data_IF_883345814136
#
_entry.id   IF_883345814136
#
_cell.length_a   1.000
_cell.length_b   1.000
_cell.length_c   1.000
_cell.angle_alpha   90.00
_cell.angle_beta   90.00
_cell.angle_gamma   90.00
#
_symmetry.space_group_name_H-M   'P 1'
#
loop_
_entity.id
_entity.type
_entity.pdbx_description
1 polymer ?
#
# COMPACT_ATOMS: atom_id res chain seq x y z
N UNK A 1 -21.82 -16.95 11.50
CA UNK A 1 -20.74 -15.59 11.69
C UNK A 1 -20.21 -15.04 10.49
N UNK A 2 -20.16 -13.04 10.49
CA UNK A 2 -19.21 -12.95 9.19
C UNK A 2 -17.89 -12.27 9.73
N UNK A 3 -16.83 -12.68 9.05
CA UNK A 3 -15.78 -11.97 9.97
C UNK A 3 -15.47 -10.81 8.92
N UNK A 4 -15.30 -9.99 8.56
CA UNK A 4 -14.87 -8.66 8.04
C UNK A 4 -13.89 -8.32 8.05
N UNK A 5 -12.74 -8.50 7.64
CA UNK A 5 -11.31 -7.46 7.68
C UNK A 5 -11.69 -6.41 6.74
N UNK A 6 -11.82 -4.89 6.98
CA UNK A 6 -11.21 -3.67 6.22
C UNK A 6 -10.08 -3.73 5.79
N UNK A 7 -8.78 -4.41 5.65
CA UNK A 7 -7.80 -4.89 4.94
C UNK A 7 -8.19 -5.73 3.96
N UNK A 8 -7.49 -6.42 3.04
CA UNK A 8 -6.73 -5.41 2.71
C UNK A 8 -7.13 -3.77 1.97
N UNK A 9 -8.26 -3.38 2.14
CA UNK A 9 -8.63 -2.28 1.48
C UNK A 9 -6.85 -0.73 1.83
N UNK A 10 -7.19 0.35 0.73
CA UNK A 10 -6.06 1.11 1.34
C UNK A 10 -6.86 1.92 2.18
N UNK A 11 -5.81 2.53 3.18
CA UNK A 11 -4.44 2.58 2.63
C UNK A 11 -3.76 1.18 4.04
N UNK A 12 -2.54 0.84 3.30
CA UNK A 12 -1.63 -0.35 3.43
C UNK A 12 -1.47 0.00 4.65
N UNK A 13 -1.80 -0.77 6.09
CA UNK A 13 -1.14 -0.57 7.27
C UNK A 13 -0.82 -1.95 7.68
N UNK A 14 0.00 -2.64 7.84
CA UNK A 14 -0.01 -3.49 8.16
C UNK A 14 0.76 -3.73 9.80
N UNK A 15 0.73 -5.10 10.87
CA UNK A 15 1.42 -4.70 11.75
C UNK A 15 2.60 -4.34 11.58
N UNK A 16 3.23 -3.75 13.14
CA UNK A 16 4.63 -2.98 12.84
C UNK A 16 5.60 -4.06 12.64
N UNK A 17 5.54 -5.03 12.95
CA UNK A 17 6.33 -6.10 12.51
C UNK A 17 6.19 -6.48 11.50
N UNK A 18 5.50 -6.71 10.62
CA UNK A 18 5.10 -7.19 8.97
C UNK A 18 5.69 -6.01 8.56
N UNK A 19 5.16 -5.00 8.59
CA UNK A 19 5.70 -3.59 8.36
C UNK A 19 7.63 -2.88 8.22
N UNK A 20 8.08 -4.08 9.06
CA UNK A 20 9.67 -3.92 8.98
C UNK A 20 10.45 -4.94 8.66
N UNK A 21 9.75 -6.36 8.13
CA UNK A 21 9.48 -7.85 8.15
C UNK A 21 9.77 -7.14 6.34
N UNK A 22 8.61 -6.65 5.85
CA UNK A 22 8.44 -6.89 4.16
C UNK A 22 9.13 -5.43 3.61
N UNK A 23 9.34 -4.49 4.32
CA UNK A 23 10.42 -3.30 4.16
C UNK A 23 11.66 -4.26 3.31
N UNK A 24 12.34 -5.01 4.01
CA UNK A 24 13.66 -5.60 3.62
C UNK A 24 13.35 -6.46 2.28
N UNK A 25 12.25 -6.65 1.75
CA UNK A 25 12.31 -7.80 1.21
C UNK A 25 11.65 -7.28 -0.29
N UNK A 26 12.70 -7.71 -1.40
CA UNK A 26 12.28 -7.21 -3.05
C UNK A 26 11.57 -8.39 -3.72
N UNK A 27 10.86 -7.53 -4.78
CA UNK A 27 9.33 -8.43 -5.16
C UNK A 27 9.73 -8.08 -6.63
N UNK A 28 9.56 -9.25 -7.26
CA UNK A 28 9.69 -9.26 -8.88
C UNK A 28 8.76 -8.42 -9.50
N UNK A 29 9.49 -7.67 -10.69
CA UNK A 29 8.42 -6.78 -11.59
C UNK A 29 7.85 -7.04 -12.42
N UNK A 30 6.37 -7.83 -12.52
CA UNK A 30 5.84 -8.13 -13.43
C UNK A 30 5.89 -7.60 -15.12
N UNK A 31 6.47 -8.48 -16.20
CA UNK A 31 6.60 -8.07 -17.34
C UNK A 31 5.97 -6.62 -17.93
N UNK A 32 4.88 -6.62 -17.64
CA UNK A 32 3.72 -5.67 -17.96
C UNK A 32 3.77 -4.09 -17.22
N UNK A 33 4.70 -4.08 -16.23
CA UNK A 33 4.79 -2.91 -15.08
C UNK A 33 5.18 -1.48 -16.35
N UNK A 34 5.66 -1.76 -17.46
CA UNK A 34 5.86 -0.76 -17.92
C UNK A 34 5.11 -0.60 -19.57
N UNK A 35 3.88 -1.77 -19.19
CA UNK A 35 3.34 -1.83 -20.75
C UNK A 35 2.47 0.06 -20.99
N UNK A 36 2.77 -0.33 -22.43
CA UNK A 36 2.53 0.73 -23.51
C UNK A 36 0.93 1.13 -23.69
N UNK A 37 0.21 -0.24 -23.14
CA UNK A 37 -1.23 -0.68 -23.90
C UNK A 37 -1.49 -1.02 -25.23
N UNK A 38 -0.10 -1.06 -25.97
CA UNK A 38 -0.24 -1.55 -27.44
C UNK A 38 -1.05 -2.57 -28.12
N UNK A 39 -1.80 -2.71 -28.75
CA UNK A 39 -2.23 -3.91 -28.99
C UNK A 39 -3.82 -4.15 -28.40
N UNK A 40 -4.07 -3.60 -26.71
CA UNK A 40 -5.35 -3.56 -26.34
C UNK A 40 -6.76 -3.16 -26.36
N UNK A 41 -7.63 -3.58 -25.62
CA UNK A 41 -8.81 -2.68 -26.06
C UNK A 41 -8.55 -0.88 -25.52
N UNK A 42 -9.87 -0.61 -25.98
CA UNK A 42 -9.71 0.77 -25.33
C UNK A 42 -9.88 1.27 -23.92
N UNK A 43 -10.51 0.42 -22.99
CA UNK A 43 -10.36 0.45 -21.81
C UNK A 43 -9.06 0.62 -20.76
N UNK A 44 -8.64 -0.38 -21.87
CA UNK A 44 -7.13 -0.51 -20.95
C UNK A 44 -6.07 0.67 -21.61
N UNK A 45 -6.53 1.06 -22.33
CA UNK A 45 -5.62 2.44 -23.27
C UNK A 45 -5.86 3.67 -22.47
N UNK A 46 -7.61 3.93 -22.60
CA UNK A 46 -7.77 5.20 -21.56
C UNK A 46 -7.94 5.04 -19.95
N UNK A 47 -7.47 3.97 -19.29
CA UNK A 47 -7.73 3.74 -17.97
C UNK A 47 -5.80 5.05 -17.66
N UNK A 48 -6.74 6.17 -17.25
CA UNK A 48 -5.66 6.93 -16.04
C UNK A 48 -4.43 6.71 -14.92
N UNK A 49 -5.22 5.76 -14.51
CA UNK A 49 -4.88 5.32 -12.86
C UNK A 49 -3.31 4.27 -13.43
N UNK A 50 -2.11 4.54 -12.47
CA UNK A 50 -0.93 4.02 -12.82
C UNK A 50 -0.42 4.76 -11.62
N UNK A 51 1.00 3.36 -11.12
CA UNK A 51 1.21 3.89 -10.27
C UNK A 51 2.08 4.96 -9.91
N UNK A 52 2.85 5.33 -10.74
CA UNK A 52 3.68 6.84 -10.76
C UNK A 52 3.01 7.68 -10.54
N UNK A 53 1.98 8.04 -10.97
CA UNK A 53 1.13 9.19 -10.47
C UNK A 53 0.20 9.33 -9.58
N UNK A 54 -0.44 7.59 -9.35
CA UNK A 54 -1.95 7.96 -8.23
C UNK A 54 -1.35 6.95 -7.12
N UNK A 55 -0.07 6.46 -7.16
CA UNK A 55 0.38 6.43 -5.65
C UNK A 55 0.83 7.31 -5.31
N UNK A 56 0.44 7.67 -3.75
CA UNK A 56 0.46 8.59 -3.24
C UNK A 56 1.76 8.81 -2.15
N UNK A 57 2.70 9.58 -1.87
CA UNK A 57 3.77 9.50 -1.22
C UNK A 57 3.63 9.17 0.38
N UNK A 58 2.62 9.90 0.64
CA UNK A 58 2.08 10.21 2.51
C UNK A 58 1.22 9.28 2.27
N UNK A 59 0.37 8.43 1.18
CA UNK A 59 -0.66 7.66 1.91
C UNK A 59 -0.34 6.37 1.55
N UNK A 60 0.27 5.89 0.17
CA UNK A 60 0.25 4.58 -0.32
C UNK A 60 2.02 4.26 0.05
N UNK A 61 3.28 5.20 -0.05
CA UNK A 61 4.64 5.05 -0.01
C UNK A 61 4.90 5.53 1.59
N UNK A 62 4.07 5.92 2.05
CA UNK A 62 4.56 5.91 4.14
C UNK A 62 5.38 7.08 3.82
N UNK A 63 5.97 7.67 3.16
CA UNK A 63 6.64 8.92 3.30
C UNK A 63 6.23 10.06 4.11
N UNK A 64 7.10 10.26 5.42
CA UNK A 64 6.58 11.12 6.56
C UNK A 64 6.13 12.31 6.21
N UNK A 65 5.03 13.00 6.14
CA UNK A 65 4.87 14.89 5.83
C UNK A 65 5.77 15.68 5.88
N UNK A 66 6.67 15.37 7.22
CA UNK A 66 7.18 16.46 7.43
C UNK A 66 8.79 16.71 6.01
N UNK A 67 8.98 15.14 5.50
CA UNK A 67 9.86 15.01 4.81
C UNK A 67 9.38 15.79 3.41
N UNK A 68 8.21 15.35 2.68
CA UNK A 68 7.82 16.32 1.86
C UNK A 68 7.71 17.81 1.77
N UNK A 69 7.41 18.08 3.07
CA UNK A 69 7.21 19.77 3.53
C UNK A 69 8.78 20.35 3.32
N UNK A 70 9.41 19.80 3.95
CA UNK A 70 11.28 20.01 3.44
C UNK A 70 11.76 19.94 2.30
N UNK A 71 11.32 19.00 1.13
CA UNK A 71 11.65 18.92 0.01
C UNK A 71 11.26 20.15 -1.30
N UNK A 72 9.84 20.31 -0.64
CA UNK A 72 9.01 21.48 -1.26
C UNK A 72 8.33 20.76 -2.09
N UNK A 73 8.15 21.80 -3.84
CA UNK A 73 7.55 20.65 -5.04
C UNK A 73 8.26 18.89 -5.09
N UNK A 74 7.51 18.05 -5.18
CA UNK A 74 8.47 16.70 -5.25
C UNK A 74 7.10 16.11 -7.02
N UNK A 75 8.07 15.81 -7.76
CA UNK A 75 7.31 15.58 -9.05
C UNK A 75 7.60 13.91 -8.98
N UNK A 76 6.71 13.46 -9.79
CA UNK A 76 5.35 14.11 -10.30
C UNK A 76 4.53 14.26 -9.24
N UNK A 77 3.47 15.16 -9.70
CA UNK A 77 2.81 15.86 -8.72
C UNK A 77 1.61 15.23 -8.80
N UNK A 78 0.75 14.30 -7.62
CA UNK A 78 -0.41 13.84 -7.50
C UNK A 78 -1.58 14.37 -7.84
N UNK A 79 -2.16 14.70 -8.32
CA UNK A 79 -3.78 15.19 -8.49
C UNK A 79 -4.87 14.17 -8.51
N UNK A 80 -5.48 14.55 -8.10
CA UNK A 80 -7.05 13.65 -8.67
C UNK A 80 -8.12 14.71 -8.62
N UNK A 81 -8.82 14.36 -9.85
CA UNK A 81 -9.81 14.94 -10.20
C UNK A 81 -11.22 14.62 -9.58
N UNK A 82 -12.01 15.61 -8.80
CA UNK A 82 -13.15 15.40 -8.55
C UNK A 82 -14.23 14.99 -9.43
N UNK A 83 -15.48 14.26 -8.85
CA UNK A 83 -16.40 14.80 -10.24
C UNK A 83 -17.18 15.79 -10.40
N UNK A 84 -16.83 17.20 -9.59
CA UNK A 84 -16.72 18.13 -9.44
C UNK A 84 -16.06 18.64 -10.62
N UNK A 85 -14.94 18.49 -11.13
CA UNK A 85 -13.71 19.02 -11.53
C UNK A 85 -12.72 19.71 -11.11
N UNK A 86 -12.92 19.43 -9.31
CA UNK A 86 -12.27 20.25 -8.19
C UNK A 86 -10.77 19.18 -8.54
N UNK A 87 -9.76 19.95 -8.09
CA UNK A 87 -8.65 18.77 -7.78
C UNK A 87 -8.58 18.93 -6.58
N UNK A 88 -7.95 17.44 -6.10
CA UNK A 88 -7.50 16.96 -4.87
C UNK A 88 -5.95 16.52 -4.74
N UNK A 89 -5.48 17.16 -4.20
CA UNK A 89 -3.76 17.16 -3.90
C UNK A 89 -3.21 15.95 -2.52
N UNK A 90 -2.89 15.01 -2.63
CA UNK A 90 -2.77 14.12 -1.44
C UNK A 90 -2.47 15.31 -0.11
N UNK A 91 -3.03 14.81 1.16
CA UNK A 91 -3.02 15.79 2.21
C UNK A 91 -1.84 15.16 3.44
N UNK A 92 -1.42 15.12 4.42
CA UNK A 92 -1.15 15.13 5.43
C UNK A 92 -1.57 14.08 6.52
N UNK A 93 -3.14 14.41 6.15
CA UNK A 93 -4.48 13.50 6.89
C UNK A 93 -4.19 12.20 5.92
N UNK A 94 -3.77 11.47 4.76
CA UNK A 94 -3.52 10.47 4.10
C UNK A 94 -2.98 9.68 4.94
N UNK A 95 -1.98 10.40 5.60
CA UNK A 95 -0.73 9.33 6.90
C UNK A 95 -0.90 9.40 8.17
N UNK A 96 -1.54 10.23 8.56
CA UNK A 96 -1.45 10.91 10.38
C UNK A 96 -3.04 10.10 10.69
N UNK A 97 -3.97 10.06 9.68
CA UNK A 97 -5.23 9.43 9.93
C UNK A 97 -5.08 7.87 10.60
N UNK A 98 -4.43 7.23 9.67
CA UNK A 98 -4.64 5.49 10.08
C UNK A 98 -2.81 5.81 10.84
N UNK A 99 -2.15 6.45 11.23
CA UNK A 99 -0.57 6.44 11.97
C UNK A 99 -1.68 6.92 13.13
N UNK A 100 -2.19 8.11 13.61
CA UNK A 100 -2.98 8.54 14.51
C UNK A 100 -3.95 7.66 15.13
N UNK A 101 -3.86 5.99 14.83
CA UNK A 101 -5.05 5.07 15.56
C UNK A 101 -3.97 4.00 16.16
N UNK A 102 -2.73 4.13 15.97
CA UNK A 102 -1.47 3.20 16.76
C UNK A 102 -1.49 3.63 17.77
N UNK A 103 -1.26 3.02 19.00
CA UNK A 103 -0.64 3.00 20.16
C UNK A 103 0.89 3.80 20.43
N UNK A 104 1.34 4.19 21.41
CA UNK A 104 2.64 4.68 21.37
C UNK A 104 3.84 3.75 21.47
N UNK A 105 3.94 2.35 21.60
CA UNK A 105 4.69 1.53 21.31
C UNK A 105 4.38 0.58 19.81
N UNK A 106 3.54 1.24 19.37
CA UNK A 106 2.92 0.11 17.85
C UNK A 106 3.91 1.69 17.11
N UNK A 107 3.67 3.17 17.40
CA UNK A 107 4.58 4.09 16.99
C UNK A 107 5.81 3.70 16.71
N UNK A 108 6.42 3.97 17.96
CA UNK A 108 7.86 3.53 18.11
C UNK A 108 8.32 2.32 17.15
N UNK A 109 8.17 1.25 17.11
CA UNK A 109 8.20 0.22 16.15
C UNK A 109 8.02 0.78 14.57
N UNK A 110 6.92 1.35 14.49
CA UNK A 110 7.05 1.70 12.89
C UNK A 110 7.87 3.08 12.60
N UNK A 111 7.96 3.97 13.62
CA UNK A 111 9.11 4.74 13.38
C UNK A 111 10.17 4.90 12.49
N UNK A 112 11.04 3.60 13.24
CA UNK A 112 12.23 3.12 12.20
C UNK A 112 12.14 2.56 11.19
N UNK A 113 11.37 2.07 10.48
CA UNK A 113 11.25 1.86 9.22
C UNK A 113 10.46 2.95 8.26
N UNK A 114 9.87 3.77 9.04
CA UNK A 114 9.23 5.09 8.60
C UNK A 114 10.60 6.19 8.40
N UNK A 115 11.18 6.44 9.41
CA UNK A 115 12.09 7.04 8.91
C UNK A 115 13.63 6.97 7.90
N UNK A 116 13.46 5.44 7.96
CA UNK A 116 14.18 4.44 6.74
C UNK A 116 13.77 5.16 5.22
N UNK A 117 12.87 4.76 5.41
CA UNK A 117 11.56 5.16 4.20
C UNK A 117 11.94 6.96 3.54
N UNK A 118 11.45 7.53 4.42
CA UNK A 118 11.56 9.08 4.12
C UNK A 118 13.27 9.32 4.11
N UNK A 119 14.39 9.04 4.51
CA UNK A 119 15.33 8.95 3.86
C UNK A 119 15.68 8.50 2.84
N UNK A 120 15.51 7.48 2.22
CA UNK A 120 15.62 7.12 0.81
C UNK A 120 15.07 7.48 -0.23
N UNK A 121 13.70 7.84 0.13
CA UNK A 121 12.82 9.23 -0.86
C UNK A 121 14.14 10.69 -0.96
N UNK A 122 14.12 11.13 -0.05
CA UNK A 122 14.79 12.39 0.53
C UNK A 122 16.08 12.57 -0.09
N UNK A 123 16.51 11.15 -0.21
CA UNK A 123 18.28 11.62 -0.91
C UNK A 123 18.01 11.21 -2.24
N UNK A 124 17.36 9.79 -3.01
CA UNK A 124 17.25 8.98 -4.08
C UNK A 124 16.22 9.60 -5.00
N UNK A 125 15.03 9.94 -4.45
CA UNK A 125 13.91 10.40 -5.58
C UNK A 125 14.22 11.60 -6.61
N UNK A 126 15.03 12.21 -5.95
CA UNK A 126 15.72 13.71 -6.88
C UNK A 126 16.10 13.56 -8.00
N UNK A 127 16.68 12.50 -8.05
CA UNK A 127 18.01 11.81 -9.17
C UNK A 127 17.25 10.38 -10.00
N UNK A 128 16.28 10.57 -9.36
CA UNK A 128 15.38 9.08 -10.24
C UNK A 128 14.53 9.73 -11.08
N UNK A 129 14.55 8.85 -12.35
CA UNK A 129 14.00 9.07 -13.76
C UNK A 129 12.63 8.23 -13.66
N UNK A 130 11.78 8.50 -14.51
CA UNK A 130 10.49 8.34 -14.48
C UNK A 130 10.07 6.59 -14.18
N UNK A 131 11.06 5.68 -14.70
CA UNK A 131 10.84 4.47 -14.72
C UNK A 131 11.71 4.16 -13.34
N UNK A 132 12.92 4.38 -13.13
CA UNK A 132 13.18 4.38 -11.40
C UNK A 132 12.15 4.56 -10.41
N UNK A 133 11.42 5.88 -10.58
CA UNK A 133 10.37 6.03 -9.55
C UNK A 133 9.56 5.50 -9.45
N UNK A 134 8.69 4.77 -10.76
CA UNK A 134 7.74 4.09 -10.84
C UNK A 134 8.08 2.41 -10.85
N UNK A 135 9.18 1.82 -10.59
CA UNK A 135 9.36 0.98 -9.86
C UNK A 135 10.10 1.14 -8.14
N UNK A 136 10.49 2.01 -8.13
CA UNK A 136 10.26 2.75 -6.35
C UNK A 136 9.05 2.24 -5.65
N UNK A 137 7.76 3.24 -6.59
CA UNK A 137 6.74 2.99 -6.09
C UNK A 137 6.11 1.73 -6.48
N UNK A 138 6.34 0.84 -6.82
CA UNK A 138 5.80 -0.22 -7.20
C UNK A 138 6.88 -1.31 -6.17
N UNK A 139 8.13 -1.48 -5.46
CA UNK A 139 8.13 -1.85 -3.93
C UNK A 139 7.74 -1.35 -3.36
N UNK A 140 7.69 -0.31 -3.30
CA UNK A 140 6.78 0.08 -1.82
C UNK A 140 5.64 -0.64 -1.59
N UNK A 141 4.32 -0.08 -2.93
CA UNK A 141 3.49 -0.78 -3.13
C UNK A 141 3.16 -2.37 -2.08
N UNK A 142 4.23 -3.44 -3.47
CA UNK A 142 3.87 -4.34 -3.02
C UNK A 142 4.54 -5.30 -1.64
N UNK A 143 5.64 -3.96 -1.10
CA UNK A 143 5.80 -4.37 0.88
C UNK A 143 4.44 -4.09 1.78
N UNK A 144 4.28 -2.79 1.74
CA UNK A 144 3.24 -2.39 1.92
C UNK A 144 1.77 -3.45 2.27
N UNK A 145 1.27 -3.72 0.86
CA UNK A 145 0.28 -4.39 0.60
C UNK A 145 0.21 -5.70 0.94
N UNK A 146 1.17 -6.40 0.32
CA UNK A 146 1.70 -8.01 1.01
C UNK A 146 1.34 -7.83 2.18
N UNK A 147 2.70 -6.90 2.92
CA UNK A 147 2.56 -7.27 4.55
C UNK A 147 0.99 -6.92 5.25
N UNK A 148 0.24 -6.10 4.93
CA UNK A 148 -0.93 -6.29 5.22
C UNK A 148 -1.55 -7.92 4.51
N UNK A 149 -1.90 -7.99 3.73
CA UNK A 149 -2.41 -9.23 3.23
C UNK A 149 -1.74 -10.52 4.69
N UNK A 150 -0.43 -10.42 4.65
CA UNK A 150 0.47 -11.41 5.77
C UNK A 150 -0.62 -11.19 7.08
N UNK A 151 -1.01 -9.80 7.49
CA UNK A 151 -1.38 -9.64 8.90
C UNK A 151 -2.86 -10.28 8.40
N UNK A 152 -3.56 -10.16 7.40
CA UNK A 152 -4.98 -10.25 7.37
C UNK A 152 -4.87 -12.42 8.07
N UNK A 153 -3.97 -12.94 7.08
CA UNK A 153 -3.38 -14.57 7.28
C UNK A 153 -3.39 -14.91 8.38
N UNK A 154 -2.56 -14.00 9.76
CA UNK A 154 -2.16 -14.17 10.25
C UNK A 154 -3.75 -14.52 11.38
N UNK A 155 -4.10 -13.40 11.22
CA UNK A 155 -5.53 -13.34 11.97
C UNK A 155 -7.00 -14.37 11.46
N UNK A 156 -6.78 -14.66 10.40
CA UNK A 156 -7.76 -16.21 9.65
C UNK A 156 -7.40 -17.32 10.48
N UNK A 157 -6.01 -17.61 10.24
CA UNK A 157 -5.66 -18.48 11.14
C UNK A 157 -5.65 -18.56 12.43
N UNK A 158 -5.79 -17.52 13.08
CA UNK A 158 -6.45 -17.33 14.58
C UNK A 158 -7.61 -17.61 14.79
N UNK A 159 -8.46 -17.01 13.80
CA UNK A 159 -9.79 -17.95 13.83
C UNK A 159 -10.06 -19.64 13.46
N UNK A 160 -9.32 -19.98 12.90
CA UNK A 160 -9.46 -21.73 12.48
C UNK A 160 -8.74 -21.75 13.67
N UNK A 161 -8.11 -21.84 14.28
CA UNK A 161 -7.08 -22.34 15.43
C UNK A 161 -8.66 -22.66 16.60
N UNK A 162 -9.13 -21.19 16.49
CA UNK A 162 -10.02 -20.91 17.70
C UNK A 162 -11.41 -21.92 17.48
N UNK A 163 -11.64 -22.68 16.22
CA UNK A 163 -12.56 -23.57 15.78
C UNK A 163 -12.29 -25.12 16.44
N UNK A 164 -10.99 -25.31 15.69
CA UNK A 164 -10.43 -26.43 16.82
C UNK A 164 -10.30 -26.25 17.73
N UNK A 165 -9.98 -26.01 18.45
CA UNK A 165 -9.84 -25.33 20.39
C UNK A 165 -10.67 -25.80 20.75
N UNK A 166 -12.22 -25.00 20.10
CA UNK A 166 -13.38 -25.53 20.66
C UNK A 166 -14.15 -26.37 20.38
N UNK A 167 -13.41 -27.50 19.41
CA UNK A 167 -13.76 -28.72 18.73
C UNK A 167 -15.32 -28.59 18.09
N UNK A 168 -15.48 -27.90 17.44
CA UNK A 168 -16.52 -27.23 16.31
C UNK A 168 -15.58 -27.01 15.10
N UNK A 169 -15.03 -27.55 14.49
CA UNK A 169 -14.07 -27.26 13.37
C UNK A 169 -14.85 -28.57 12.36
N UNK A 170 -14.77 -29.74 12.74
CA UNK A 170 -15.57 -30.70 11.86
C UNK A 170 -17.38 -30.43 11.38
N UNK A 171 -18.14 -29.18 12.36
CA UNK A 171 -19.56 -29.30 12.25
C UNK A 171 -19.20 -27.43 11.78
N UNK A 172 -18.23 -26.83 11.45
CA UNK A 172 -18.29 -25.70 10.27
C UNK A 172 -18.01 -25.43 9.31
N UNK A 173 -18.47 -24.88 8.60
CA UNK A 173 -17.99 -24.38 6.97
C UNK A 173 -17.61 -23.19 7.11
N UNK A 174 -16.56 -23.14 6.60
CA UNK A 174 -15.50 -21.85 6.29
C UNK A 174 -15.54 -21.80 4.89
N UNK A 175 -15.88 -20.27 4.41
CA UNK A 175 -16.09 -19.75 3.25
C UNK A 175 -14.97 -18.49 3.41
N UNK A 176 -13.75 -19.25 2.77
CA UNK A 176 -13.04 -17.67 1.94
C UNK A 176 -13.39 -16.64 0.86
N UNK A 177 -13.98 -15.62 0.91
CA UNK A 177 -13.76 -14.93 -0.06
C UNK A 177 -13.48 -13.32 -0.02
N UNK A 178 -13.67 -12.54 -1.23
CA UNK A 178 -13.09 -10.81 -1.59
C UNK A 178 -14.32 -10.24 -2.12
N UNK A 179 -14.75 -9.36 -1.92
CA UNK A 179 -15.96 -8.17 -3.19
C UNK A 179 -14.82 -7.55 -3.87
N UNK A 180 -13.50 -7.45 -3.78
CA UNK A 180 -12.71 -6.69 -4.44
C UNK A 180 -11.02 -7.16 -4.64
N UNK A 181 -10.18 -6.62 -5.73
CA UNK A 181 -8.84 -7.08 -5.22
C UNK A 181 -7.49 -5.84 -5.73
N UNK A 182 -6.96 -5.48 -6.22
CA UNK A 182 -5.71 -4.42 -6.58
C UNK A 182 -5.14 -5.68 -7.67
N UNK A 183 -4.84 -5.04 -8.83
CA UNK A 183 -3.67 -5.51 -10.00
C UNK A 183 -2.06 -5.29 -8.98
N UNK A 184 -0.87 -6.13 -9.17
CA UNK A 184 0.16 -6.24 -8.72
C UNK A 184 1.13 -5.60 -9.81
N UNK A 185 1.18 -4.41 -10.22
CA UNK A 185 1.88 -4.32 -10.85
C UNK A 185 1.39 -4.45 -12.67
N UNK A 186 0.68 -5.18 -12.68
CA UNK A 186 0.47 -5.16 -14.35
C UNK A 186 -0.36 -4.24 -15.11
N UNK A 187 -1.11 -3.24 -13.92
CA UNK A 187 -1.75 -2.36 -14.77
C UNK A 187 -1.44 -1.48 -14.40
#
# INVERSE_FOLDING_TARGET
>A
MMYLHKAPHRAWWPSPEKFAEFYEKEFPEPATLFDDYSGRGTAAKTAEMNILTHMQYMHDSKVRPETIKVMGKVEPEIVYVRGDGSLMYPTAQGFYGPFGRANNEQKKKYDVTLDKISQDFKENWPNMNDKEKMQWKFQRYMQDYLATISSVDDNVGRVLNSLDAKKIADNTIVVYTSDQGFYLGEH
#
